data_IF_269986584204
#
_entry.id   IF_269986584204
#
_cell.length_a   1.000
_cell.length_b   1.000
_cell.length_c   1.000
_cell.angle_alpha   90.00
_cell.angle_beta   90.00
_cell.angle_gamma   90.00
#
_symmetry.space_group_name_H-M   'P 1'
#
loop_
_entity.id
_entity.type
_entity.pdbx_description
1 polymer ?
#
# COMPACT_ATOMS: atom_id res chain seq x y z
N UNK A 1 12.33 29.11 3.87
CA UNK A 1 12.45 27.72 4.83
C UNK A 1 11.81 27.07 4.98
N UNK A 2 10.03 27.37 4.12
CA UNK A 2 9.10 26.33 3.54
C UNK A 2 9.44 25.84 2.63
N UNK A 3 10.38 25.71 2.02
CA UNK A 3 10.66 25.29 0.43
C UNK A 3 11.80 24.24 0.62
N UNK A 4 12.74 24.10 1.32
CA UNK A 4 13.19 22.78 1.18
C UNK A 4 13.04 21.60 1.70
N UNK A 5 12.02 22.15 2.65
CA UNK A 5 11.28 20.45 3.63
C UNK A 5 10.17 20.10 2.34
N UNK A 6 9.92 20.35 1.33
CA UNK A 6 9.10 20.21 0.18
C UNK A 6 9.83 19.26 -0.90
N UNK A 7 11.45 19.64 -1.01
CA UNK A 7 11.99 19.16 -2.06
C UNK A 7 12.80 17.35 -1.15
N UNK A 8 12.92 17.54 0.26
CA UNK A 8 13.23 16.26 0.93
C UNK A 8 12.03 15.17 1.11
N UNK A 9 11.28 15.24 0.80
CA UNK A 9 9.63 14.69 0.35
C UNK A 9 9.59 13.84 -0.49
N UNK A 10 10.40 14.38 -1.97
CA UNK A 10 9.95 14.35 -3.20
C UNK A 10 11.18 12.88 -3.95
N UNK A 11 12.33 13.02 -2.66
CA UNK A 11 13.33 11.86 -3.03
C UNK A 11 12.63 10.69 -2.19
N UNK A 12 12.29 10.20 -1.43
CA UNK A 12 11.85 8.79 -1.08
C UNK A 12 11.67 7.71 -2.22
N UNK A 13 12.13 6.68 -2.44
CA UNK A 13 12.33 5.59 -3.30
C UNK A 13 11.51 5.35 -3.39
N UNK A 14 10.46 5.26 -3.56
CA UNK A 14 8.84 4.55 -4.08
C UNK A 14 7.60 5.38 -4.11
N UNK A 15 6.65 4.33 -4.48
CA UNK A 15 5.25 5.14 -4.55
C UNK A 15 4.91 6.26 -3.29
N UNK A 16 4.10 7.77 -3.61
CA UNK A 16 4.15 8.69 -2.99
C UNK A 16 2.76 8.00 -2.60
N UNK A 17 2.81 8.50 -0.36
CA UNK A 17 1.39 8.16 -0.01
C UNK A 17 0.02 8.92 -0.31
N UNK A 18 -0.64 8.18 -0.32
CA UNK A 18 -2.28 8.55 -0.55
C UNK A 18 -2.75 9.03 0.56
N UNK A 19 -3.99 10.47 -0.12
CA UNK A 19 -4.78 11.07 0.75
C UNK A 19 -6.17 10.19 0.94
N UNK A 20 -6.17 10.37 2.69
CA UNK A 20 -7.01 9.55 3.45
C UNK A 20 -8.22 9.93 3.62
N UNK A 21 -8.58 11.34 3.59
CA UNK A 21 -9.45 11.99 4.32
C UNK A 21 -10.35 11.69 4.14
N UNK A 22 -11.08 11.15 3.21
CA UNK A 22 -12.52 10.38 2.52
C UNK A 22 -12.99 8.93 2.51
N UNK A 23 -11.83 7.79 2.99
CA UNK A 23 -11.23 6.81 3.18
C UNK A 23 -12.07 5.40 3.86
N UNK A 24 -11.85 6.25 5.17
CA UNK A 24 -12.11 5.84 6.43
C UNK A 24 -13.06 6.41 7.10
N UNK A 25 -14.69 5.75 6.41
CA UNK A 25 -15.85 6.49 6.79
C UNK A 25 -15.72 7.20 7.94
N UNK A 26 -16.27 7.08 9.17
CA UNK A 26 -16.41 7.76 9.96
C UNK A 26 -15.04 8.26 11.01
N UNK A 27 -14.23 7.78 10.79
CA UNK A 27 -12.88 7.45 11.31
C UNK A 27 -12.19 9.24 11.42
N UNK A 28 -12.48 9.36 13.10
CA UNK A 28 -10.96 10.77 12.81
C UNK A 28 -9.97 10.94 12.83
N UNK A 29 -9.14 9.81 13.00
CA UNK A 29 -7.40 9.52 12.60
C UNK A 29 -7.29 8.59 11.31
N UNK A 30 -7.74 9.04 10.40
CA UNK A 30 -7.28 8.07 9.21
C UNK A 30 -5.77 8.10 8.33
N UNK A 31 -4.94 7.90 8.18
CA UNK A 31 -3.82 7.84 7.81
C UNK A 31 -3.18 6.91 6.76
N UNK A 32 -2.31 7.34 6.01
CA UNK A 32 -1.68 6.35 4.74
C UNK A 32 -0.47 5.68 5.67
N UNK A 33 -0.68 4.34 5.55
CA UNK A 33 0.15 3.13 5.82
C UNK A 33 1.00 2.46 4.83
N UNK A 34 1.83 1.88 4.74
CA UNK A 34 2.72 1.17 3.77
C UNK A 34 2.39 -0.38 4.59
N UNK A 35 2.06 -1.58 3.37
CA UNK A 35 1.07 -2.98 3.76
C UNK A 35 1.86 -3.66 2.96
N UNK A 36 2.70 -4.30 3.65
CA UNK A 36 3.69 -5.81 2.81
C UNK A 36 2.19 -6.40 1.79
N UNK A 37 2.84 -6.30 0.44
CA UNK A 37 1.88 -7.02 -0.43
C UNK A 37 2.39 -8.52 -0.99
N UNK A 38 3.05 -9.09 -0.19
CA UNK A 38 3.63 -10.38 0.09
C UNK A 38 2.21 -11.42 -0.82
N UNK A 39 2.69 -11.68 -1.55
CA UNK A 39 1.60 -12.98 -1.91
C UNK A 39 1.88 -14.33 -1.40
N UNK A 40 0.98 -14.24 -0.43
CA UNK A 40 1.36 -15.51 0.47
C UNK A 40 -0.02 -16.72 -0.48
N UNK A 41 0.97 -17.19 -1.09
CA UNK A 41 0.04 -18.15 -2.12
C UNK A 41 -0.57 -19.56 -1.22
N UNK A 42 -1.82 -18.63 -0.63
CA UNK A 42 -3.00 -19.66 0.00
C UNK A 42 -4.04 -20.41 -1.27
N UNK A 43 -3.49 -21.51 -1.57
CA UNK A 43 -4.22 -22.78 -2.62
C UNK A 43 -5.69 -22.33 -2.11
N UNK A 44 -6.74 -21.48 -2.07
CA UNK A 44 -7.86 -20.90 -1.33
C UNK A 44 -8.65 -19.95 -1.83
N UNK A 45 -9.62 -19.97 -3.24
CA UNK A 45 -10.76 -19.33 -3.00
C UNK A 45 -10.66 -17.72 -3.48
N UNK A 46 -10.40 -17.52 -5.09
CA UNK A 46 -10.21 -16.28 -5.74
C UNK A 46 -11.49 -15.21 -5.75
N UNK A 47 -10.86 -14.48 -4.95
CA UNK A 47 -11.87 -12.89 -5.17
C UNK A 47 -11.28 -12.48 -5.98
N UNK A 48 -11.24 -12.46 -7.51
CA UNK A 48 -10.63 -11.94 -8.82
C UNK A 48 -10.21 -10.43 -9.09
N UNK A 49 -10.72 -9.61 -7.93
CA UNK A 49 -10.29 -8.35 -7.83
C UNK A 49 -8.58 -8.01 -6.97
N UNK A 50 -8.41 -8.72 -6.31
CA UNK A 50 -7.10 -8.87 -5.34
C UNK A 50 -5.84 -9.38 -6.28
N UNK A 51 -6.54 -10.25 -7.41
CA UNK A 51 -5.55 -10.92 -8.55
C UNK A 51 -5.17 -9.91 -9.85
N UNK A 52 -5.72 -9.19 -9.72
CA UNK A 52 -5.23 -7.73 -10.99
C UNK A 52 -3.98 -6.99 -10.65
N UNK A 53 -4.06 -6.33 -9.76
CA UNK A 53 -3.31 -5.48 -8.39
C UNK A 53 -2.20 -7.15 -8.37
N UNK A 54 -2.34 -8.08 -8.26
CA UNK A 54 -1.43 -9.05 -7.72
C UNK A 54 -0.21 -9.52 -8.87
N UNK A 55 -0.87 -9.76 -9.86
CA UNK A 55 -0.71 -10.49 -11.25
C UNK A 55 0.05 -9.60 -11.60
N UNK A 56 0.77 -8.23 -11.74
CA UNK A 56 1.79 -7.85 -12.16
C UNK A 56 3.30 -7.94 -11.75
N UNK A 57 2.90 -8.27 -10.25
CA UNK A 57 4.18 -8.41 -9.13
C UNK A 57 4.90 -9.90 -8.92
N UNK A 58 3.53 -10.64 -9.18
CA UNK A 58 3.61 -12.39 -8.79
C UNK A 58 3.94 -13.19 -9.60
N UNK A 59 4.20 -12.43 -11.40
CA UNK A 59 5.04 -12.84 -12.19
C UNK A 59 5.98 -13.80 -11.69
N UNK A 60 6.13 -14.81 -11.25
CA UNK A 60 6.77 -15.83 -11.06
C UNK A 60 7.69 -15.83 -8.99
N UNK A 61 7.37 -17.00 -9.06
CA UNK A 61 8.51 -17.42 -7.53
C UNK A 61 10.11 -16.59 -7.85
N UNK A 62 10.25 -14.84 -7.39
CA UNK A 62 11.54 -14.88 -7.75
C UNK A 62 12.03 -14.72 -6.24
N UNK A 63 13.04 -15.42 -6.12
CA UNK A 63 14.06 -15.71 -5.54
C UNK A 63 15.08 -14.41 -4.86
N UNK A 64 14.52 -13.37 -5.06
CA UNK A 64 14.76 -12.01 -4.39
C UNK A 64 14.50 -11.98 -3.04
N UNK A 65 15.21 -11.28 -2.30
CA UNK A 65 14.62 -11.01 -1.25
C UNK A 65 13.69 -9.78 -1.00
N UNK A 66 13.30 -9.43 -2.21
CA UNK A 66 12.50 -7.95 -2.47
C UNK A 66 11.02 -8.33 -1.88
N UNK A 67 10.59 -7.84 -0.89
CA UNK A 67 9.05 -8.00 -0.16
C UNK A 67 8.73 -6.30 -0.55
N UNK A 68 7.56 -6.47 -1.90
CA UNK A 68 7.07 -5.54 -2.05
C UNK A 68 5.92 -5.13 -0.87
N UNK A 69 5.78 -3.90 -0.70
CA UNK A 69 4.73 -3.15 -0.19
C UNK A 69 3.88 -2.26 -1.21
N UNK A 70 2.59 -1.69 -0.13
CA UNK A 70 1.44 -1.43 -1.04
C UNK A 70 0.64 0.03 -0.34
N UNK A 71 0.65 0.90 -0.63
CA UNK A 71 -0.22 2.15 0.34
C UNK A 71 -1.80 1.55 0.78
N UNK A 72 -2.12 1.90 1.75
CA UNK A 72 -3.55 1.63 2.37
C UNK A 72 -3.51 2.83 3.28
N UNK A 73 -4.84 3.07 3.52
CA UNK A 73 -5.72 3.93 4.44
C UNK A 73 -5.87 2.79 5.86
N UNK A 74 -5.39 3.56 7.19
CA UNK A 74 -5.46 2.83 8.18
C UNK A 74 -6.56 3.62 9.37
N UNK A 75 -7.67 3.38 10.05
CA UNK A 75 -8.45 3.96 11.04
C UNK A 75 -8.05 2.93 11.88
N UNK A 76 -7.59 2.97 13.21
CA UNK A 76 -7.43 2.02 14.52
C UNK A 76 -6.41 0.53 13.88
N UNK A 77 -7.64 -0.36 13.74
CA UNK A 77 -7.53 -1.84 13.54
C UNK A 77 -8.10 -2.14 12.21
N UNK A 78 -8.17 -1.27 11.50
CA UNK A 78 -8.79 -1.37 9.78
C UNK A 78 -8.08 -0.61 9.00
N UNK A 79 -8.07 -2.04 7.87
CA UNK A 79 -7.27 -1.04 6.38
C UNK A 79 -8.36 -0.90 5.74
N UNK A 80 -8.12 0.05 4.94
CA UNK A 80 -8.87 0.76 3.92
C UNK A 80 -8.21 0.49 1.86
N UNK A 81 -8.56 -0.08 1.33
CA UNK A 81 -8.29 0.83 -0.14
C UNK A 81 -7.97 2.59 -0.03
N UNK A 82 -6.86 2.89 -0.73
CA UNK A 82 -6.64 4.39 -0.74
C UNK A 82 -7.46 4.81 -1.59
#
# INVERSE_FOLDING_TARGET
>A
KVNEEKKILSAQIGSRPPRCDRRCSSCGHCEAIQVPTNPQVRNGNKNFSTLLFGVAYARRVDNSNYKPMSWKCKCGNVIFNP
#
